data_IF_693730882274
#
_entry.id   IF_693730882274
#
_cell.length_a   1.000
_cell.length_b   1.000
_cell.length_c   1.000
_cell.angle_alpha   90.00
_cell.angle_beta   90.00
_cell.angle_gamma   90.00
#
_symmetry.space_group_name_H-M   'P 1'
#
loop_
_entity.id
_entity.type
_entity.pdbx_description
1 polymer ?
#
# COMPACT_ATOMS: atom_id res chain seq x y z
N UNK A 1 16.04 8.62 8.52
CA UNK A 1 15.97 7.12 8.08
C UNK A 1 15.86 7.10 6.55
N UNK A 2 14.81 8.08 5.97
CA UNK A 2 15.07 8.44 4.70
C UNK A 2 15.95 8.53 3.57
N UNK A 3 16.86 8.96 4.11
CA UNK A 3 18.01 8.94 3.85
C UNK A 3 18.72 7.97 3.60
N UNK A 4 19.11 7.22 4.69
CA UNK A 4 19.95 6.27 4.42
C UNK A 4 19.34 4.90 3.32
N UNK A 5 18.19 4.68 3.37
CA UNK A 5 17.04 4.12 2.44
C UNK A 5 17.44 4.99 0.82
N UNK A 6 17.42 6.19 0.65
CA UNK A 6 17.49 6.68 -0.41
C UNK A 6 19.55 6.63 -0.89
N UNK A 7 20.04 6.85 0.00
CA UNK A 7 21.58 6.52 0.21
C UNK A 7 21.89 4.88 -1.10
N UNK A 8 21.65 3.94 -0.37
CA UNK A 8 21.26 2.71 -1.01
C UNK A 8 20.82 2.75 -1.78
N UNK A 9 19.70 3.44 -2.11
CA UNK A 9 18.89 3.20 -3.54
C UNK A 9 20.32 4.04 -4.77
N UNK A 10 20.77 4.08 -4.16
CA UNK A 10 21.86 4.97 -5.50
C UNK A 10 22.93 4.13 -5.47
N UNK A 11 23.24 3.57 -4.49
CA UNK A 11 25.02 3.00 -4.77
C UNK A 11 24.05 1.65 -5.38
N UNK A 12 22.89 0.97 -5.15
CA UNK A 12 22.50 -0.18 -5.77
C UNK A 12 22.00 -0.15 -7.36
N UNK A 13 22.08 1.28 -7.45
CA UNK A 13 21.62 1.65 -9.19
C UNK A 13 22.56 2.23 -10.08
N UNK A 14 23.98 2.98 -9.56
CA UNK A 14 24.72 3.23 -9.83
C UNK A 14 26.13 2.88 -9.26
N UNK A 15 26.95 1.53 -9.62
CA UNK A 15 27.98 0.97 -9.21
C UNK A 15 29.38 1.65 -9.06
N UNK A 16 29.22 2.82 -10.69
CA UNK A 16 30.48 4.24 -10.18
C UNK A 16 30.29 4.61 -8.79
N UNK A 17 29.74 4.93 -8.02
CA UNK A 17 29.46 5.66 -7.14
C UNK A 17 29.31 4.84 -6.25
N UNK A 18 30.91 5.94 -5.22
CA UNK A 18 31.50 5.74 -3.99
C UNK A 18 30.70 5.69 -2.94
N UNK A 19 30.82 5.00 -1.63
CA UNK A 19 29.90 5.09 -0.56
C UNK A 19 29.83 6.30 -0.04
N UNK A 20 30.72 7.46 -0.04
CA UNK A 20 30.52 9.16 0.25
C UNK A 20 29.38 9.95 -0.67
N UNK A 21 29.41 9.22 -1.78
CA UNK A 21 28.57 10.24 -3.20
C UNK A 21 27.58 10.01 -2.93
N UNK A 22 27.16 8.09 -2.91
CA UNK A 22 25.83 7.77 -2.56
C UNK A 22 24.97 8.59 -1.76
N UNK A 23 25.99 8.69 0.11
CA UNK A 23 25.42 9.27 1.32
C UNK A 23 25.33 10.63 0.43
N UNK A 24 25.89 11.39 -0.14
CA UNK A 24 25.80 12.96 -0.20
C UNK A 24 24.43 12.63 -1.33
N UNK A 25 24.18 12.18 -2.43
CA UNK A 25 23.09 12.17 -3.47
C UNK A 25 21.85 11.44 -2.79
N UNK A 26 21.70 10.92 -1.70
CA UNK A 26 20.75 10.35 -1.19
C UNK A 26 20.35 11.47 -0.43
N UNK A 27 21.53 12.45 0.46
CA UNK A 27 21.08 13.55 1.13
C UNK A 27 20.37 14.65 0.24
N UNK A 28 20.83 14.92 -0.91
CA UNK A 28 20.16 15.96 -1.41
C UNK A 28 19.11 15.36 -2.36
N UNK A 29 18.31 14.51 -2.51
CA UNK A 29 17.12 13.76 -2.85
C UNK A 29 16.48 13.23 -1.86
N UNK A 30 16.55 13.28 -0.56
CA UNK A 30 15.72 12.70 0.19
C UNK A 30 14.09 13.58 0.17
N UNK A 31 14.37 14.52 0.07
CA UNK A 31 12.60 15.69 0.56
C UNK A 31 12.04 14.82 -0.81
N UNK A 32 12.42 14.23 -2.24
CA UNK A 32 12.39 13.75 -3.13
C UNK A 32 11.66 12.21 -3.15
N UNK A 33 12.48 11.90 -2.41
CA UNK A 33 12.16 10.15 -1.09
C UNK A 33 10.91 10.41 -0.68
N UNK A 34 11.06 11.31 0.27
CA UNK A 34 9.57 11.03 1.09
C UNK A 34 8.63 11.88 0.14
N UNK A 35 8.89 12.10 -0.54
CA UNK A 35 6.92 12.86 -1.44
C UNK A 35 6.95 11.89 -2.47
N UNK A 36 7.58 10.82 -3.12
CA UNK A 36 7.37 9.86 -3.26
C UNK A 36 6.96 8.61 -2.95
N UNK A 37 7.50 8.60 -1.32
CA UNK A 37 6.92 7.06 -0.62
C UNK A 37 5.74 7.97 0.12
N UNK A 38 5.59 8.93 0.29
CA UNK A 38 4.37 9.55 0.74
C UNK A 38 2.74 9.27 -0.39
N UNK A 39 2.93 9.50 -1.47
CA UNK A 39 2.54 9.31 -2.60
C UNK A 39 2.03 7.62 -2.70
N UNK A 40 3.15 6.91 -2.99
CA UNK A 40 3.39 5.66 -2.60
C UNK A 40 2.23 4.85 -1.75
N UNK A 41 2.61 5.43 -0.42
CA UNK A 41 2.04 4.94 0.49
C UNK A 41 0.82 5.22 0.76
N UNK A 42 0.33 6.58 0.21
CA UNK A 42 -1.15 6.87 0.05
C UNK A 42 -2.10 6.62 -1.18
N UNK A 43 -1.93 5.87 -2.13
CA UNK A 43 -2.39 4.85 -3.01
C UNK A 43 -2.28 3.45 -2.66
N UNK A 44 -1.10 3.00 -1.77
CA UNK A 44 -1.08 1.75 -1.89
C UNK A 44 -1.95 0.98 -0.38
N UNK A 45 -2.21 2.33 0.69
CA UNK A 45 -2.83 1.93 1.70
C UNK A 45 -4.09 2.27 1.48
N UNK A 46 -4.79 3.18 0.52
CA UNK A 46 -6.01 3.26 0.02
C UNK A 46 -6.39 2.03 -0.79
N UNK A 47 -5.27 1.29 -1.39
CA UNK A 47 -5.81 0.17 -2.17
C UNK A 47 -5.96 -0.74 -1.22
N UNK A 48 -5.60 -0.69 0.04
CA UNK A 48 -5.43 -1.70 1.07
C UNK A 48 -6.37 -2.14 1.40
N UNK A 49 -7.00 -0.63 1.68
CA UNK A 49 -8.63 -0.28 2.74
C UNK A 49 -9.62 -0.64 1.78
N UNK A 50 -9.66 -0.55 0.18
CA UNK A 50 -10.95 -0.98 -0.11
C UNK A 50 -10.48 -2.12 -0.49
N UNK A 51 -9.86 -3.33 -0.33
CA UNK A 51 -9.56 -4.74 -1.04
C UNK A 51 -8.45 -5.17 -0.80
N UNK A 52 -8.06 -6.64 -0.28
CA UNK A 52 -6.62 -7.03 -0.35
C UNK A 52 -6.42 -7.06 -1.73
N UNK A 53 -7.01 -7.48 -2.89
CA UNK A 53 -6.56 -7.26 -3.56
C UNK A 53 -5.94 -6.50 -4.98
N UNK A 54 -6.71 -4.93 -4.94
CA UNK A 54 -5.95 -4.08 -5.45
C UNK A 54 -5.30 -3.24 -4.52
N UNK A 55 -4.94 -3.65 -2.91
CA UNK A 55 -4.23 -2.97 -2.31
C UNK A 55 -2.55 -4.08 -3.24
N UNK A 56 -2.43 -5.17 -3.35
CA UNK A 56 -1.06 -5.71 -3.76
C UNK A 56 -0.76 -5.56 -4.94
N UNK A 57 -1.92 -5.13 -5.97
CA UNK A 57 -1.78 -4.52 -7.73
C UNK A 57 -1.59 -3.51 -7.74
N UNK A 58 -1.76 -2.40 -6.88
CA UNK A 58 -0.98 -1.28 -6.51
C UNK A 58 0.61 -1.09 -5.45
N UNK A 59 1.18 -1.96 -5.14
CA UNK A 59 1.92 -2.59 -4.46
C UNK A 59 2.72 -3.37 -5.53
N UNK A 60 2.78 -3.87 -6.03
CA UNK A 60 3.63 -4.48 -7.58
C UNK A 60 3.88 -3.44 -8.15
N UNK A 61 3.10 -2.78 -8.15
CA UNK A 61 2.94 -1.45 -9.66
C UNK A 61 4.11 -0.64 -9.39
N UNK A 62 3.95 -0.57 -8.39
CA UNK A 62 4.80 0.65 -7.71
C UNK A 62 6.21 0.46 -6.84
N UNK A 63 6.77 -1.19 -7.37
CA UNK A 63 7.79 -1.83 -6.44
C UNK A 63 9.06 -0.44 -7.16
N UNK A 64 8.97 -0.42 -8.02
CA UNK A 64 10.16 0.06 -8.83
C UNK A 64 10.34 1.52 -8.96
N UNK A 65 9.19 2.27 -8.52
CA UNK A 65 9.35 3.43 -8.52
C UNK A 65 10.59 4.09 -7.67
N UNK A 66 11.08 3.90 -6.75
CA UNK A 66 12.29 4.34 -5.99
C UNK A 66 13.35 4.23 -7.14
N UNK A 67 13.83 3.62 -8.10
CA UNK A 67 14.64 3.05 -8.73
C UNK A 67 14.68 4.27 -10.01
N UNK A 68 13.74 4.02 -10.50
CA UNK A 68 13.57 5.17 -11.77
C UNK A 68 13.56 6.54 -11.11
N UNK A 69 13.10 6.86 -9.74
CA UNK A 69 13.13 8.06 -9.00
C UNK A 69 14.97 8.35 -9.02
N UNK A 70 15.81 7.21 -8.66
CA UNK A 70 17.42 7.68 -8.77
C UNK A 70 18.09 7.51 -9.91
N UNK A 71 17.59 6.81 -11.41
CA UNK A 71 18.12 6.66 -12.60
C UNK A 71 17.67 7.90 -13.70
N UNK A 72 16.54 8.44 -13.49
CA UNK A 72 15.65 8.56 -14.78
C UNK A 72 15.37 10.25 -14.09
N UNK A 73 15.75 10.78 -12.87
CA UNK A 73 15.25 11.98 -12.44
C UNK A 73 13.85 12.25 -11.76
N UNK A 74 13.10 10.90 -12.75
CA UNK A 74 11.52 11.31 -12.37
C UNK A 74 10.79 11.53 -11.05
N UNK A 75 10.07 12.73 -10.53
CA UNK A 75 9.71 12.91 -8.90
C UNK A 75 8.08 12.61 -9.17
N UNK A 76 8.07 12.10 -8.07
CA UNK A 76 6.93 11.72 -7.37
C UNK A 76 6.16 11.25 -8.08
N UNK A 77 4.43 11.58 -9.08
CA UNK A 77 3.81 10.74 -9.47
C UNK A 77 4.11 10.31 -10.73
N UNK A 78 5.22 10.82 -11.44
CA UNK A 78 5.52 10.40 -12.84
C UNK A 78 6.75 8.76 -12.54
N UNK A 79 7.28 9.11 -11.65
CA UNK A 79 8.44 7.86 -11.51
C UNK A 79 6.97 6.34 -11.23
N UNK A 80 5.72 6.54 -10.59
CA UNK A 80 4.92 5.45 -9.66
C UNK A 80 4.38 5.40 -11.07
N UNK A 81 3.81 5.89 -11.71
CA UNK A 81 3.05 5.91 -13.11
C UNK A 81 4.02 5.34 -14.55
N UNK A 82 5.24 6.07 -14.44
CA UNK A 82 6.18 5.51 -15.04
C UNK A 82 6.95 3.38 -14.69
N UNK A 83 7.03 3.57 -13.28
CA UNK A 83 6.65 2.12 -13.32
C UNK A 83 5.57 0.74 -12.83
N UNK A 84 4.50 1.82 -12.99
CA UNK A 84 3.15 0.71 -14.00
C UNK A 84 3.56 0.15 -15.01
N UNK A 85 3.62 1.32 -16.16
CA UNK A 85 3.90 1.23 -17.20
C UNK A 85 5.06 0.18 -17.86
N UNK A 86 6.52 0.06 -16.64
CA UNK A 86 7.22 -0.92 -16.71
C UNK A 86 6.95 -2.19 -16.71
N UNK A 87 5.96 -2.58 -15.86
CA UNK A 87 5.24 -3.50 -15.19
C UNK A 87 4.01 -4.15 -16.20
N UNK A 88 3.57 -3.14 -16.66
CA UNK A 88 1.82 -3.63 -17.54
C UNK A 88 2.78 -4.47 -18.45
N UNK A 89 2.02 -5.83 -18.87
CA UNK A 89 2.31 -6.59 -19.46
C UNK A 89 2.80 -7.94 -19.04
N UNK A 90 3.50 -7.79 -17.74
CA UNK A 90 4.66 -8.92 -17.13
C UNK A 90 3.82 -8.83 -15.77
N UNK A 91 3.28 -8.08 -15.56
CA UNK A 91 2.55 -8.66 -13.88
C UNK A 91 2.60 -9.67 -13.18
N UNK A 92 1.77 -10.91 -13.68
CA UNK A 92 2.35 -11.89 -13.19
C UNK A 92 3.53 -12.44 -12.95
N UNK A 93 4.29 -12.21 -13.55
CA UNK A 93 6.19 -12.67 -13.75
C UNK A 93 6.80 -12.23 -12.66
N UNK A 94 6.21 -10.67 -12.77
CA UNK A 94 6.52 -9.66 -11.62
C UNK A 94 6.47 -10.00 -10.22
N UNK A 95 4.87 -10.22 -10.21
CA UNK A 95 4.63 -10.72 -9.10
C UNK A 95 5.28 -11.79 -8.23
N UNK A 96 5.01 -13.06 -9.14
CA UNK A 96 5.49 -14.27 -9.01
C UNK A 96 7.12 -13.87 -8.13
N UNK A 97 8.04 -12.96 -8.77
CA UNK A 97 9.50 -12.62 -8.89
C UNK A 97 9.16 -11.77 -7.30
N UNK A 98 8.76 -11.21 -7.37
CA UNK A 98 8.49 -10.38 -5.22
C UNK A 98 7.87 -11.11 -4.37
N UNK A 99 6.73 -12.14 -4.57
CA UNK A 99 6.02 -12.87 -3.67
C UNK A 99 7.23 -13.69 -3.29
N UNK A 100 8.53 -14.65 -4.26
CA UNK A 100 9.32 -15.18 -3.51
C UNK A 100 10.19 -14.77 -2.79
N UNK A 101 10.45 -13.18 -3.01
CA UNK A 101 11.33 -12.50 -2.05
C UNK A 101 10.66 -12.20 -0.85
N UNK A 102 9.52 -11.96 -0.61
CA UNK A 102 9.03 -11.72 0.15
C UNK A 102 8.93 -12.75 1.63
N UNK A 103 8.49 -13.96 0.77
CA UNK A 103 8.56 -15.63 1.39
C UNK A 103 9.78 -15.91 1.84
N UNK A 104 10.95 -15.36 1.43
CA UNK A 104 12.56 -15.91 1.43
C UNK A 104 12.88 -14.92 2.57
N UNK A 105 12.24 -13.29 2.15
CA UNK A 105 12.52 -12.47 3.62
C UNK A 105 11.29 -13.22 5.49
N UNK A 106 10.49 -13.86 4.62
CA UNK A 106 9.69 -13.79 6.10
C UNK A 106 10.23 -15.28 6.63
N UNK A 107 10.70 -16.27 5.91
CA UNK A 107 11.22 -17.54 6.37
C UNK A 107 12.71 -16.94 7.04
N UNK A 108 13.74 -15.75 7.23
CA UNK A 108 14.69 -15.13 7.54
C UNK A 108 14.14 -14.56 8.43
N UNK A 109 13.25 -14.27 8.89
CA UNK A 109 12.46 -13.57 9.87
C UNK A 109 11.94 -14.13 11.17
N UNK A 110 11.90 -15.69 10.91
CA UNK A 110 11.46 -16.25 11.58
C UNK A 110 12.43 -16.74 13.07
N UNK A 111 13.79 -16.76 12.45
CA UNK A 111 14.81 -17.40 13.33
C UNK A 111 14.58 -16.13 14.37
N UNK A 112 14.53 -16.76 15.66
CA UNK A 112 14.62 -16.23 17.04
C UNK A 112 15.64 -15.58 16.89
N UNK A 113 15.76 -14.37 17.64
CA UNK A 113 17.25 -13.97 18.34
C UNK A 113 18.05 -12.68 17.29
N UNK A 114 18.44 -14.16 16.39
CA UNK A 114 19.43 -13.74 14.94
C UNK A 114 18.77 -13.31 13.42
N UNK A 115 17.23 -13.77 13.88
CA UNK A 115 16.28 -13.49 12.47
C UNK A 115 16.55 -11.82 12.28
N UNK A 116 16.66 -10.47 13.18
CA UNK A 116 16.67 -9.34 13.32
C UNK A 116 17.74 -8.79 12.38
N UNK A 117 19.21 -9.42 12.58
CA UNK A 117 20.30 -9.44 12.34
C UNK A 117 20.59 -10.03 10.75
N UNK A 118 20.24 -10.72 10.55
CA UNK A 118 19.96 -11.62 9.20
C UNK A 118 19.27 -10.90 8.19
N UNK A 119 17.83 -10.12 8.77
CA UNK A 119 16.83 -8.99 7.95
C UNK A 119 17.48 -8.24 7.75
N UNK A 120 18.34 -7.33 8.29
CA UNK A 120 19.07 -5.96 8.26
C UNK A 120 20.32 -6.75 6.92
N UNK A 121 21.05 -7.94 6.84
CA UNK A 121 22.27 -8.03 6.10
C UNK A 121 21.14 -8.57 5.00
N UNK A 122 20.21 -8.93 5.09
CA UNK A 122 19.74 -9.69 3.50
C UNK A 122 19.01 -8.54 3.04
N UNK A 123 18.56 -7.29 3.87
CA UNK A 123 17.76 -6.24 2.92
C UNK A 123 18.78 -6.21 1.88
N UNK A 124 20.27 -5.63 1.88
CA UNK A 124 21.14 -5.55 0.64
C UNK A 124 21.01 -6.15 -0.55
N UNK A 125 20.92 -6.91 -0.46
CA UNK A 125 20.51 -8.49 -1.44
C UNK A 125 19.02 -8.35 -2.23
N UNK A 126 17.99 -8.15 -1.64
CA UNK A 126 16.50 -7.83 -1.69
C UNK A 126 16.29 -6.68 -2.53
N UNK A 127 17.41 -5.13 -2.10
CA UNK A 127 16.96 -4.83 -3.01
C UNK A 127 17.87 -4.43 -4.48
N UNK A 128 19.21 -5.48 -4.46
CA UNK A 128 19.73 -5.71 -5.56
C UNK A 128 18.95 -6.57 -6.39
N UNK A 129 18.42 -7.55 -6.00
CA UNK A 129 17.58 -8.18 -6.72
C UNK A 129 16.17 -8.03 -7.25
N UNK A 130 15.60 -6.88 -6.69
CA UNK A 130 14.58 -6.20 -6.85
C UNK A 130 15.03 -4.91 -8.16
N UNK A 131 16.20 -4.69 -7.98
CA UNK A 131 16.65 -4.04 -9.35
C UNK A 131 17.23 -4.52 -10.22
N UNK A 132 17.38 -5.91 -10.26
CA UNK A 132 17.92 -6.65 -11.26
C UNK A 132 16.47 -6.90 -12.20
N UNK A 133 15.17 -7.19 -11.49
CA UNK A 133 14.68 -7.23 -12.15
C UNK A 133 13.47 -6.21 -12.69
N UNK A 134 14.06 -5.02 -12.46
CA UNK A 134 13.70 -3.90 -12.90
C UNK A 134 14.24 -3.20 -14.39
N UNK A 135 15.60 -3.78 -14.27
CA UNK A 135 16.63 -3.46 -15.42
C UNK A 135 16.36 -4.76 -16.45
N UNK A 136 16.24 -6.20 -15.87
CA UNK A 136 15.14 -7.34 -16.67
C UNK A 136 14.16 -6.62 -17.70
N UNK A 137 12.78 -5.42 -16.90
CA UNK A 137 12.23 -5.13 -17.17
C UNK A 137 12.40 -4.11 -18.08
N UNK A 138 13.36 -3.14 -18.13
CA UNK A 138 13.77 -1.98 -19.03
C UNK A 138 14.62 -2.37 -19.59
N UNK A 139 15.04 -3.39 -19.59
CA UNK A 139 15.74 -4.07 -20.80
C UNK A 139 15.39 -4.52 -21.98
N UNK A 140 14.15 -5.13 -21.32
CA UNK A 140 12.44 -6.11 -22.14
C UNK A 140 11.89 -5.01 -22.71
N UNK A 141 11.78 -3.91 -22.24
CA UNK A 141 10.58 -2.73 -23.33
C UNK A 141 11.56 -1.86 -23.86
N UNK A 142 12.54 -1.10 -23.22
CA UNK A 142 13.55 -0.12 -23.92
C UNK A 142 13.18 1.15 -22.67
N UNK A 143 14.20 2.07 -22.90
CA UNK A 143 13.66 3.45 -22.01
C UNK A 143 12.24 3.64 -22.47
N UNK A 144 11.00 3.93 -21.84
CA UNK A 144 10.03 4.19 -22.22
C UNK A 144 9.64 5.74 -21.40
N UNK A 145 9.88 6.71 -22.68
CA UNK A 145 9.41 8.04 -22.74
C UNK A 145 8.10 8.11 -22.08
N UNK A 146 7.35 8.25 -20.88
CA UNK A 146 6.92 8.80 -19.79
C UNK A 146 6.44 9.82 -19.70
N UNK A 147 5.47 10.76 -20.03
CA UNK A 147 4.81 11.90 -19.49
C UNK A 147 3.21 11.43 -19.03
N UNK A 148 3.18 11.69 -17.58
CA UNK A 148 1.85 11.63 -17.16
C UNK A 148 1.04 13.03 -17.74
N UNK A 149 -0.20 12.95 -18.00
CA UNK A 149 -1.26 14.05 -17.80
C UNK A 149 -1.88 14.02 -16.40
N UNK A 150 -1.93 15.81 -16.05
CA UNK A 150 -2.54 16.10 -14.59
C UNK A 150 -4.09 15.05 -14.58
N UNK A 151 -4.74 15.34 -15.41
CA UNK A 151 -5.60 14.16 -15.23
C UNK A 151 -5.83 12.14 -14.82
N UNK A 152 -4.53 11.92 -15.44
CA UNK A 152 -4.14 10.40 -14.88
C UNK A 152 -3.27 10.96 -13.57
N UNK A 153 -3.04 11.62 -12.97
CA UNK A 153 -2.59 11.96 -11.68
C UNK A 153 -3.74 12.01 -10.53
N UNK A 154 -4.63 12.80 -10.85
CA UNK A 154 -5.89 12.49 -10.10
C UNK A 154 -6.34 11.56 -10.47
N UNK A 155 -6.29 10.74 -11.26
CA UNK A 155 -7.64 9.89 -11.64
C UNK A 155 -6.97 8.25 -10.26
N UNK A 156 -5.58 8.53 -10.36
CA UNK A 156 -4.53 7.37 -8.99
C UNK A 156 -4.55 7.66 -7.79
N UNK A 157 -4.36 9.66 -7.33
CA UNK A 157 -4.87 10.21 -6.16
C UNK A 157 -6.19 9.18 -5.65
N UNK A 158 -7.47 9.79 -6.79
CA UNK A 158 -8.99 9.81 -6.59
C UNK A 158 -8.94 7.82 -6.16
N UNK A 159 -8.30 7.10 -6.83
CA UNK A 159 -8.42 5.65 -6.57
C UNK A 159 -8.13 5.10 -5.15
N UNK A 160 -7.39 6.02 -5.01
CA UNK A 160 -6.33 5.90 -3.67
C UNK A 160 -7.59 6.17 -2.22
N UNK A 161 -8.19 7.92 -2.51
CA UNK A 161 -8.90 8.20 -1.52
C UNK A 161 -9.98 8.00 -1.70
N UNK A 162 -11.09 6.85 -2.67
CA UNK A 162 -11.53 5.90 -2.74
C UNK A 162 -11.39 4.86 -1.59
N UNK A 163 -10.47 4.39 -0.89
CA UNK A 163 -10.39 3.16 -0.31
C UNK A 163 -10.59 3.92 1.11
N UNK A 164 -10.11 5.35 1.42
CA UNK A 164 -10.31 6.09 2.78
C UNK A 164 -11.39 5.96 2.84
N UNK A 165 -12.96 6.20 1.87
CA UNK A 165 -14.31 6.57 2.17
C UNK A 165 -14.86 5.56 2.99
N UNK A 166 -14.16 4.07 3.05
CA UNK A 166 -14.65 2.49 3.20
C UNK A 166 -14.59 2.62 5.11
N UNK A 167 -13.40 3.59 5.54
CA UNK A 167 -13.34 3.65 7.03
C UNK A 167 -14.35 4.24 7.73
N UNK A 168 -14.89 5.83 7.52
CA UNK A 168 -15.93 6.40 7.81
C UNK A 168 -17.64 5.82 7.63
N UNK A 169 -17.36 5.30 6.32
CA UNK A 169 -18.95 4.47 6.17
C UNK A 169 -19.14 3.45 6.66
N UNK A 170 -18.34 2.55 7.02
CA UNK A 170 -17.71 1.17 8.00
C UNK A 170 -18.39 1.38 9.37
N UNK A 171 -17.90 2.53 9.73
CA UNK A 171 -18.15 3.08 11.48
C UNK A 171 -19.58 3.82 11.23
N UNK A 172 -20.18 4.41 10.38
CA UNK A 172 -21.60 5.22 10.47
C UNK A 172 -22.17 3.60 10.39
N UNK A 173 -22.37 2.43 9.98
CA UNK A 173 -22.78 1.28 9.23
C UNK A 173 -22.51 0.63 10.68
N UNK A 174 -21.32 0.40 11.49
CA UNK A 174 -21.41 -0.29 12.90
C UNK A 174 -22.07 0.36 14.11
N UNK A 175 -22.29 2.32 14.25
CA UNK A 175 -22.86 2.98 14.86
C UNK A 175 -24.40 2.86 14.54
N UNK A 176 -25.11 2.43 13.04
CA UNK A 176 -26.30 2.20 13.17
C UNK A 176 -26.48 0.94 13.40
N UNK A 177 -25.96 -0.26 13.35
CA UNK A 177 -26.18 -1.48 13.48
C UNK A 177 -26.32 -1.65 15.34
N UNK A 178 -24.98 -0.88 16.23
CA UNK A 178 -25.33 -0.14 17.83
C UNK A 178 -26.77 0.04 17.74
N UNK A 179 -26.81 1.15 17.37
CA UNK A 179 -28.19 2.01 17.84
C UNK A 179 -29.72 1.09 17.44
N UNK A 180 -29.77 0.42 16.30
CA UNK A 180 -30.71 -0.17 16.11
C UNK A 180 -31.00 -1.38 16.90
N UNK A 181 -30.00 -2.17 17.40
CA UNK A 181 -30.47 -2.99 17.85
C UNK A 181 -31.07 -2.66 19.67
N UNK A 182 -30.99 -1.91 20.10
CA UNK A 182 -31.43 -1.45 21.44
C UNK A 182 -32.96 -0.81 21.10
N UNK A 183 -33.04 -0.10 20.13
CA UNK A 183 -34.33 0.52 19.88
C UNK A 183 -35.57 -0.72 19.45
N UNK A 184 -35.24 -1.58 18.65
CA UNK A 184 -35.80 -2.81 18.37
C UNK A 184 -36.05 -3.73 19.90
N UNK A 185 -35.37 -4.40 20.55
CA UNK A 185 -35.58 -4.42 22.28
C UNK A 185 -36.41 -3.78 22.61
N UNK A 186 -36.45 -2.14 23.02
CA UNK A 186 -37.22 -1.20 23.52
C UNK A 186 -38.56 -1.57 22.97
N UNK A 187 -38.38 -1.10 21.54
CA UNK A 187 -39.99 -1.57 20.95
C UNK A 187 -40.85 -2.75 21.07
N UNK A 188 -40.32 -3.75 21.15
CA UNK A 188 -40.56 -5.35 21.82
C UNK A 188 -41.22 -5.29 23.06
N UNK A 189 -40.14 -4.58 23.88
CA UNK A 189 -41.07 -4.44 25.04
C UNK A 189 -42.48 -3.82 25.52
N UNK A 190 -41.99 -2.84 24.59
CA UNK A 190 -43.60 -1.30 24.87
C UNK A 190 -44.47 -2.80 23.99
N UNK A 191 -44.49 -2.97 23.10
CA UNK A 191 -45.64 -3.71 22.50
C UNK A 191 -46.03 -5.18 23.35
N UNK A 192 -45.25 -5.74 24.18
CA UNK A 192 -45.30 -6.85 24.90
C UNK A 192 -46.36 -5.78 26.60
N UNK A 193 -45.47 -5.17 27.00
CA UNK A 193 -46.59 -4.19 27.79
C UNK A 193 -47.66 -4.02 27.27
N UNK A 194 -47.93 -3.73 26.41
CA UNK A 194 -49.16 -2.66 25.47
C UNK A 194 -50.49 -4.29 25.59
N UNK A 195 -49.72 -5.56 25.45
CA UNK A 195 -50.30 -6.66 24.95
C UNK A 195 -51.14 -7.02 26.01
N UNK A 196 -50.01 -7.27 27.65
CA UNK A 196 -50.43 -6.97 28.44
C UNK A 196 -51.67 -6.48 29.65
N UNK A 197 -51.26 -4.86 28.90
CA UNK A 197 -52.68 -4.47 29.89
C UNK A 197 -54.39 -4.36 28.58
N UNK A 198 -54.01 -4.99 27.25
CA UNK A 198 -55.21 -5.39 26.48
C UNK A 198 -56.12 -6.44 27.39
N UNK A 199 -55.35 -7.15 27.89
CA UNK A 199 -55.36 -8.89 28.44
C UNK A 199 -56.14 -8.81 29.74
N UNK A 200 -56.18 -7.44 30.74
CA UNK A 200 -56.19 -7.84 32.13
C UNK A 200 -57.77 -7.45 31.87
N UNK A 201 -58.40 -6.61 31.16
CA UNK A 201 -60.04 -6.65 30.97
C UNK A 201 -60.73 -7.61 31.55
N UNK A 202 -60.41 -9.06 30.99
CA UNK A 202 -61.46 -10.13 30.71
C UNK A 202 -61.41 -11.34 32.15
N UNK A 203 -60.84 -10.91 32.87
CA UNK A 203 -60.44 -11.96 33.97
C UNK A 203 -61.35 -11.54 35.41
N UNK A 204 -61.58 -9.98 35.16
CA UNK A 204 -62.30 -9.66 36.66
C UNK A 204 -63.96 -9.38 36.03
N UNK A 205 -64.06 -9.85 35.23
CA UNK A 205 -65.93 -9.96 35.02
C UNK A 205 -66.39 -10.98 34.87
N UNK A 206 -65.97 -12.40 35.68
CA UNK A 206 -66.41 -13.63 35.64
C UNK A 206 -67.05 -13.95 37.56
#
# INVERSE_FOLDING_TARGET
>A
MSWGLAAVVFAVTDESLGIRDSLALGWQKVGAFIWFFSIAGYIIFGGFLLLIVPGVIFLVWFAFGQFILAREDLRGMDALLKSKEYVRGYWPDVFLRLFLIWIASGVVGIVPCIGILFTVAFMPFMMIFIFLIYEDLKAAKGDIAYHSSTGEKFKWIGAGTLGYLIIPAFILLLLGVSLSIPLLLLKGLLNQTAREMIMIPAQFWK
#
